data_IF_384099834019
#
_entry.id   IF_384099834019
#
_cell.length_a   1.000
_cell.length_b   1.000
_cell.length_c   1.000
_cell.angle_alpha   90.00
_cell.angle_beta   90.00
_cell.angle_gamma   90.00
#
_symmetry.space_group_name_H-M   'P 1'
#
loop_
_entity.id
_entity.type
_entity.pdbx_description
1 polymer ?
#
# COMPACT_ATOMS: atom_id res chain seq x y z
N UNK A 1 -13.61 40.05 -2.52
CA UNK A 1 -14.50 39.54 -3.59
C UNK A 1 -14.70 38.35 -2.35
N UNK A 2 -16.13 37.91 -2.03
CA UNK A 2 -16.38 37.20 -0.54
C UNK A 2 -16.56 35.59 -1.22
N UNK A 3 -16.53 35.70 -2.64
CA UNK A 3 -16.15 34.08 -3.28
C UNK A 3 -14.92 33.35 -2.60
N UNK A 4 -14.15 34.48 -2.81
CA UNK A 4 -12.66 33.43 -2.12
C UNK A 4 -12.65 32.89 -1.14
N UNK A 5 -13.19 33.71 -0.13
CA UNK A 5 -13.30 32.82 1.11
C UNK A 5 -13.53 31.63 1.63
N UNK A 6 -15.41 31.39 0.98
CA UNK A 6 -16.30 30.30 1.00
C UNK A 6 -15.46 29.16 0.22
N UNK A 7 -14.66 29.75 -1.39
CA UNK A 7 -13.78 28.30 -1.71
C UNK A 7 -12.96 27.76 -0.90
N UNK A 8 -12.10 28.87 -0.08
CA UNK A 8 -10.91 28.40 0.62
C UNK A 8 -11.67 27.03 1.64
N UNK A 9 -12.69 27.28 2.39
CA UNK A 9 -13.49 26.71 3.31
C UNK A 9 -14.06 25.73 3.30
N UNK A 10 -14.47 25.42 1.41
CA UNK A 10 -14.79 24.58 1.14
C UNK A 10 -13.61 23.56 0.72
N UNK A 11 -12.71 23.60 0.13
CA UNK A 11 -11.55 22.88 -0.47
C UNK A 11 -10.88 22.81 0.90
N UNK A 12 -10.32 23.44 2.17
CA UNK A 12 -9.65 22.54 3.16
C UNK A 12 -10.97 21.49 3.47
N UNK A 13 -12.15 21.83 3.67
CA UNK A 13 -13.15 20.43 4.25
C UNK A 13 -13.04 19.44 3.26
N UNK A 14 -12.88 19.52 1.98
CA UNK A 14 -13.23 18.54 0.99
C UNK A 14 -11.54 17.63 1.26
N UNK A 15 -10.33 18.49 1.13
CA UNK A 15 -9.28 17.95 1.50
C UNK A 15 -9.20 16.74 3.05
N UNK A 16 -9.77 17.34 4.05
CA UNK A 16 -9.86 16.55 5.30
C UNK A 16 -10.63 15.49 4.60
N UNK A 17 -11.65 15.50 4.40
CA UNK A 17 -12.42 14.26 3.87
C UNK A 17 -12.09 13.36 2.86
N UNK A 18 -10.93 13.59 1.83
CA UNK A 18 -10.23 13.01 1.03
C UNK A 18 -9.25 12.15 1.62
N UNK A 19 -8.56 12.91 2.33
CA UNK A 19 -7.28 12.08 3.49
C UNK A 19 -7.63 11.28 4.58
N UNK A 20 -9.28 11.46 4.99
CA UNK A 20 -9.68 10.82 5.24
C UNK A 20 -10.34 9.36 5.32
N UNK A 21 -10.98 9.41 4.11
CA UNK A 21 -11.34 8.21 2.97
C UNK A 21 -10.21 7.42 2.44
N UNK A 22 -9.43 8.19 2.06
CA UNK A 22 -7.79 7.73 1.55
C UNK A 22 -7.50 7.20 2.37
N UNK A 23 -7.30 7.37 3.64
CA UNK A 23 -6.93 6.83 5.10
C UNK A 23 -7.69 5.61 5.42
N UNK A 24 -8.55 5.66 5.63
CA UNK A 24 -9.39 4.25 5.80
C UNK A 24 -9.54 3.16 4.64
N UNK A 25 -9.60 3.52 3.30
CA UNK A 25 -9.34 2.53 2.42
C UNK A 25 -8.20 1.76 2.63
N UNK A 26 -6.73 2.69 2.79
CA UNK A 26 -5.88 2.19 3.52
C UNK A 26 -5.73 0.83 4.33
N UNK A 27 -6.14 1.71 5.35
CA UNK A 27 -6.34 0.95 6.92
C UNK A 27 -6.96 -0.27 6.84
N UNK A 28 -8.75 -0.08 6.10
CA UNK A 28 -9.17 -1.22 4.85
C UNK A 28 -8.36 -2.44 4.82
N UNK A 29 -7.55 -2.15 3.98
CA UNK A 29 -6.70 -2.99 2.66
C UNK A 29 -6.26 -3.93 3.38
N UNK A 30 -5.74 -3.04 5.02
CA UNK A 30 -4.20 -3.42 5.77
C UNK A 30 -5.08 -4.74 6.65
N UNK A 31 -5.93 -4.28 7.30
CA UNK A 31 -6.49 -4.80 8.25
C UNK A 31 -6.79 -6.44 7.64
N UNK A 32 -7.30 -6.27 5.81
CA UNK A 32 -7.95 -7.31 5.46
C UNK A 32 -6.65 -8.19 5.14
N UNK A 33 -5.75 -7.70 4.54
CA UNK A 33 -4.26 -8.08 4.07
C UNK A 33 -3.62 -9.01 5.22
N UNK A 34 -4.03 -8.50 6.46
CA UNK A 34 -2.93 -8.90 7.28
C UNK A 34 -4.07 -10.23 8.10
N UNK A 35 -4.97 -10.41 8.30
CA UNK A 35 -6.04 -10.87 8.71
C UNK A 35 -5.94 -12.22 7.49
N UNK A 36 -5.55 -12.19 5.98
CA UNK A 36 -5.43 -13.04 5.77
C UNK A 36 -4.36 -14.01 5.33
N UNK A 37 -3.65 -12.90 5.29
CA UNK A 37 -2.19 -13.77 5.96
C UNK A 37 -2.02 -14.49 7.19
N UNK A 38 -2.66 -13.87 8.35
CA UNK A 38 -2.55 -14.47 9.64
C UNK A 38 -3.16 -15.62 10.20
N UNK A 39 -4.59 -15.74 9.26
CA UNK A 39 -5.61 -16.59 8.94
C UNK A 39 -4.86 -18.33 7.83
N UNK A 40 -4.16 -18.12 6.98
CA UNK A 40 -3.23 -18.30 5.89
C UNK A 40 -1.68 -19.74 7.24
N UNK A 41 -1.39 -18.42 7.53
CA UNK A 41 -0.46 -19.38 8.27
C UNK A 41 -1.05 -20.07 9.64
N UNK A 42 -2.11 -19.70 10.28
CA UNK A 42 -2.43 -20.16 11.16
C UNK A 42 -2.90 -21.41 10.83
N UNK A 43 -3.90 -21.46 9.93
CA UNK A 43 -4.22 -22.74 9.31
C UNK A 43 -3.43 -23.55 9.14
N UNK A 44 -1.98 -23.15 8.77
CA UNK A 44 -0.86 -24.26 8.33
C UNK A 44 -0.22 -24.70 9.65
N UNK A 45 -0.37 -24.19 10.86
CA UNK A 45 0.05 -24.74 11.67
C UNK A 45 -0.82 -25.21 13.40
N UNK A 46 -1.94 -24.72 13.11
CA UNK A 46 -2.93 -25.82 14.42
C UNK A 46 -4.01 -25.57 13.44
N UNK A 47 -5.37 -27.01 14.07
CA UNK A 47 -6.54 -27.01 13.39
C UNK A 47 -7.18 -25.65 14.12
N UNK A 48 -8.48 -25.23 13.04
CA UNK A 48 -8.99 -24.14 13.32
C UNK A 48 -10.00 -23.88 14.10
N UNK A 49 -10.21 -24.61 15.16
CA UNK A 49 -10.97 -25.06 16.49
C UNK A 49 -10.90 -23.68 17.29
N UNK A 50 -9.44 -22.97 17.84
CA UNK A 50 -9.49 -22.63 18.99
C UNK A 50 -8.65 -20.67 18.51
N UNK A 51 -9.32 -20.60 17.06
CA UNK A 51 -8.43 -19.76 16.37
C UNK A 51 -9.31 -18.39 16.44
N UNK A 52 -9.41 -17.49 17.39
CA UNK A 52 -10.50 -16.31 17.70
C UNK A 52 -10.17 -15.11 16.66
N UNK A 53 -10.11 -15.12 15.28
CA UNK A 53 -10.14 -13.93 14.78
C UNK A 53 -10.04 -12.46 15.53
N UNK A 54 -11.30 -12.55 16.28
CA UNK A 54 -11.21 -11.43 16.93
C UNK A 54 -10.19 -10.80 17.67
N UNK A 55 -9.15 -11.73 18.43
CA UNK A 55 -8.19 -11.64 19.14
C UNK A 55 -6.64 -11.29 18.44
N UNK A 56 -6.70 -11.91 17.29
CA UNK A 56 -5.98 -11.68 15.88
C UNK A 56 -6.49 -10.29 15.39
N UNK A 57 -7.31 -9.81 15.08
CA UNK A 57 -7.68 -8.38 14.62
C UNK A 57 -7.46 -7.30 15.20
N UNK A 58 -7.99 -7.31 17.13
CA UNK A 58 -7.03 -6.78 18.11
C UNK A 58 -5.63 -6.98 18.52
N UNK A 59 -4.94 -8.02 18.36
CA UNK A 59 -3.53 -7.74 18.30
C UNK A 59 -2.76 -7.07 17.17
N UNK A 60 -3.59 -7.23 15.62
CA UNK A 60 -3.02 -6.61 14.69
C UNK A 60 -3.37 -5.19 14.83
N UNK A 61 -4.59 -4.37 15.13
CA UNK A 61 -4.75 -3.38 15.74
C UNK A 61 -4.19 -2.50 16.82
N UNK A 62 -3.36 -3.59 17.89
CA UNK A 62 -2.75 -3.04 18.69
C UNK A 62 -1.41 -2.83 18.34
N UNK A 63 -0.85 -3.54 17.24
CA UNK A 63 0.54 -3.46 16.83
C UNK A 63 0.28 -2.49 15.58
N UNK A 64 -0.64 -2.23 15.07
CA UNK A 64 -0.51 -0.94 13.76
C UNK A 64 -0.62 0.43 14.79
N UNK A 65 -0.87 0.52 16.14
CA UNK A 65 -1.28 1.68 17.03
C UNK A 65 0.31 1.85 17.64
N UNK A 66 0.98 0.83 18.08
CA UNK A 66 2.26 0.57 18.39
C UNK A 66 3.25 1.22 17.62
N UNK A 67 2.97 0.41 16.48
CA UNK A 67 4.06 1.15 15.15
C UNK A 67 3.87 2.82 14.82
N UNK A 68 2.73 3.25 14.54
CA UNK A 68 2.35 4.49 14.81
C UNK A 68 3.31 5.05 15.48
N UNK A 69 3.12 4.70 17.19
CA UNK A 69 3.48 5.25 18.56
C UNK A 69 5.19 5.33 17.85
N UNK A 70 5.86 4.14 17.40
CA UNK A 70 7.15 4.02 17.52
C UNK A 70 7.61 4.68 16.85
N UNK A 71 7.18 5.23 15.41
CA UNK A 71 7.75 6.18 14.27
C UNK A 71 7.51 7.60 15.10
N UNK A 72 6.30 7.65 15.73
CA UNK A 72 6.96 9.54 16.72
C UNK A 72 7.64 9.23 17.62
N UNK A 73 7.98 8.15 18.24
CA UNK A 73 9.05 8.57 19.46
C UNK A 73 10.26 8.45 18.83
N UNK A 74 10.56 7.54 17.73
CA UNK A 74 11.90 7.54 17.17
C UNK A 74 12.14 8.48 16.02
N UNK A 75 11.24 9.77 15.99
CA UNK A 75 11.69 10.43 14.73
C UNK A 75 11.43 10.11 13.49
N UNK A 76 10.84 9.12 13.51
CA UNK A 76 11.29 8.21 11.64
C UNK A 76 10.91 9.02 10.59
N UNK A 77 11.70 9.45 10.31
CA UNK A 77 11.20 10.52 8.63
C UNK A 77 10.04 9.13 7.92
N UNK A 78 8.74 10.04 7.97
CA UNK A 78 7.79 9.02 6.96
C UNK A 78 8.20 9.33 5.66
N UNK A 79 9.11 10.24 5.67
CA UNK A 79 8.95 10.44 4.03
C UNK A 79 10.56 9.49 3.39
N UNK A 80 11.07 8.71 4.59
CA UNK A 80 11.73 7.46 4.19
C UNK A 80 11.30 6.68 3.86
N UNK A 81 10.13 6.28 4.46
CA UNK A 81 9.53 5.10 4.37
C UNK A 81 8.52 5.59 3.03
N UNK A 82 8.23 6.40 2.84
CA UNK A 82 7.68 6.96 1.64
C UNK A 82 8.61 6.58 0.25
N UNK A 83 9.54 6.98 0.52
CA UNK A 83 10.78 6.68 -0.45
C UNK A 83 11.14 5.05 -0.55
N UNK A 84 11.47 4.12 0.08
CA UNK A 84 11.67 2.93 -0.04
C UNK A 84 10.41 2.08 0.21
N UNK A 85 9.11 2.87 0.13
CA UNK A 85 8.07 2.19 -0.51
C UNK A 85 7.80 2.33 -1.82
N UNK A 86 8.25 3.12 -2.71
CA UNK A 86 7.96 3.86 -3.79
C UNK A 86 8.60 2.36 -5.09
N UNK A 87 9.74 2.21 -4.95
CA UNK A 87 10.70 1.15 -5.34
C UNK A 87 9.59 -0.02 -4.77
N UNK A 88 9.43 -0.72 -3.66
CA UNK A 88 8.93 -1.92 -3.96
C UNK A 88 7.66 -2.23 -4.20
N UNK A 89 6.54 -0.51 -4.27
CA UNK A 89 5.59 -0.65 -5.00
C UNK A 89 5.54 -0.67 -6.78
N UNK A 90 6.48 -0.48 -7.37
CA UNK A 90 7.19 -0.48 -8.45
C UNK A 90 7.25 -1.85 -8.85
N UNK A 91 8.14 -2.63 -8.14
CA UNK A 91 8.35 -3.90 -8.31
C UNK A 91 7.40 -4.87 -7.67
N UNK A 92 6.42 -4.76 -6.98
CA UNK A 92 5.44 -5.37 -6.48
C UNK A 92 4.11 -5.18 -7.99
N UNK A 93 3.79 -4.17 -8.58
CA UNK A 93 2.92 -3.43 -9.59
C UNK A 93 3.56 -4.13 -10.75
N UNK A 94 4.56 -3.73 -11.38
CA UNK A 94 5.21 -3.72 -12.68
C UNK A 94 5.66 -5.32 -13.06
N UNK A 95 6.33 -5.72 -11.75
CA UNK A 95 7.13 -6.93 -12.12
C UNK A 95 6.36 -8.17 -11.74
N UNK A 96 4.75 -8.20 -11.31
CA UNK A 96 3.98 -9.13 -11.46
C UNK A 96 3.02 -9.60 -12.03
N UNK A 97 2.62 -8.70 -13.37
CA UNK A 97 1.48 -8.32 -14.18
C UNK A 97 3.27 -8.91 -15.82
N UNK A 98 4.42 -8.25 -15.52
CA UNK A 98 5.11 -8.84 -16.14
C UNK A 98 5.60 -10.64 -16.35
N UNK A 99 5.80 -10.88 -15.21
CA UNK A 99 6.12 -12.23 -14.68
C UNK A 99 4.62 -13.19 -14.98
N UNK A 100 3.19 -12.38 -14.94
CA UNK A 100 2.30 -13.65 -15.33
C UNK A 100 1.93 -13.85 -16.74
N UNK A 101 2.13 -12.68 -18.00
CA UNK A 101 2.26 -12.56 -18.83
C UNK A 101 3.49 -13.17 -19.35
N UNK A 102 4.63 -13.92 -19.22
CA UNK A 102 5.40 -14.51 -19.44
C UNK A 102 5.10 -16.17 -19.18
N UNK A 103 4.60 -16.37 -18.01
CA UNK A 103 4.02 -17.95 -17.50
C UNK A 103 2.89 -17.76 -18.14
N UNK A 104 1.88 -17.34 -18.34
CA UNK A 104 0.50 -17.69 -18.68
C UNK A 104 0.04 -17.54 -20.54
N UNK A 105 0.58 -18.77 -21.19
CA UNK A 105 0.24 -18.56 -22.57
C UNK A 105 -1.22 -17.94 -23.11
N UNK A 106 -2.43 -17.78 -22.66
CA UNK A 106 -3.56 -17.44 -22.75
C UNK A 106 -3.19 -15.63 -22.84
N UNK A 107 -2.30 -15.33 -22.10
CA UNK A 107 -1.82 -13.50 -22.09
C UNK A 107 -0.89 -13.18 -23.32
N UNK A 108 0.13 -14.19 -24.14
CA UNK A 108 0.83 -14.00 -25.01
C UNK A 108 0.39 -12.86 -26.11
N UNK A 109 -0.98 -13.29 -26.34
CA UNK A 109 -1.49 -12.21 -27.07
C UNK A 109 -1.41 -10.74 -27.19
N UNK A 110 -0.82 -9.84 -25.67
CA UNK A 110 -0.64 -9.14 -25.03
C UNK A 110 1.07 -8.54 -24.58
N UNK A 111 1.35 -9.32 -25.50
CA UNK A 111 3.59 -9.71 -25.62
C UNK A 111 3.40 -8.67 -26.69
N UNK A 112 2.82 -7.19 -26.45
CA UNK A 112 3.16 -6.14 -27.02
C UNK A 112 3.56 -4.59 -26.59
N UNK A 113 3.82 -3.43 -26.96
CA UNK A 113 4.06 -2.63 -26.42
C UNK A 113 3.83 -1.65 -25.17
N UNK A 114 2.30 -2.42 -24.62
CA UNK A 114 2.06 -1.99 -23.32
C UNK A 114 2.99 -2.76 -22.22
N UNK A 115 3.09 -3.75 -22.59
CA UNK A 115 4.27 -4.81 -21.46
C UNK A 115 5.38 -3.58 -21.55
N UNK A 116 6.06 -3.10 -22.26
CA UNK A 116 7.19 -2.57 -22.73
C UNK A 116 6.66 -1.17 -21.75
N UNK A 117 5.93 -1.33 -21.77
CA UNK A 117 5.07 0.59 -20.94
C UNK A 117 5.70 -0.02 -19.44
N UNK A 118 5.06 -0.50 -19.20
CA UNK A 118 5.09 -1.09 -17.91
C UNK A 118 6.64 -1.39 -17.10
N UNK A 119 7.12 -2.24 -17.60
CA UNK A 119 8.48 -2.83 -17.70
C UNK A 119 9.64 -0.85 -17.54
N UNK A 120 8.95 0.04 -18.16
CA UNK A 120 10.07 1.05 -18.14
C UNK A 120 9.10 1.88 -17.12
N UNK A 121 7.94 1.93 -17.04
CA UNK A 121 7.02 2.86 -15.67
C UNK A 121 7.87 1.99 -14.60
N UNK A 122 8.10 0.74 -14.56
CA UNK A 122 8.52 0.27 -13.29
C UNK A 122 9.60 0.20 -13.24
N UNK A 123 10.76 0.45 -14.00
CA UNK A 123 11.91 0.66 -13.87
C UNK A 123 12.31 2.42 -13.66
N UNK A 124 11.29 3.14 -14.38
CA UNK A 124 11.63 4.99 -13.76
C UNK A 124 11.49 4.76 -12.50
N UNK A 125 10.28 4.10 -11.79
CA UNK A 125 9.77 4.26 -10.57
C UNK A 125 11.22 3.88 -9.56
N UNK A 126 11.29 2.37 -9.93
CA UNK A 126 12.47 2.15 -8.96
C UNK A 126 13.73 2.99 -9.16
N UNK A 127 14.09 3.93 -10.17
CA UNK A 127 14.93 5.04 -10.25
C UNK A 127 14.61 6.23 -9.45
N UNK A 128 13.55 6.79 -9.26
CA UNK A 128 12.89 7.81 -9.04
C UNK A 128 13.34 8.27 -7.28
N UNK A 129 13.24 7.23 -6.50
CA UNK A 129 14.01 7.55 -5.13
C UNK A 129 15.36 7.84 -5.09
N UNK A 130 16.39 7.16 -5.90
CA UNK A 130 17.59 7.61 -6.26
C UNK A 130 17.94 8.68 -6.97
N UNK A 131 17.24 9.38 -7.70
CA UNK A 131 16.62 10.44 -8.50
C UNK A 131 16.69 11.71 -7.27
N UNK A 132 15.83 11.26 -6.45
CA UNK A 132 14.83 12.06 -5.53
C UNK A 132 16.03 12.38 -4.01
N UNK A 133 17.07 11.56 -4.23
CA UNK A 133 18.09 11.51 -3.39
C UNK A 133 19.45 12.09 -3.43
N UNK A 134 19.74 12.09 -5.11
CA UNK A 134 21.10 12.51 -6.14
C UNK A 134 20.50 14.15 -6.15
#
# INVERSE_FOLDING_TARGET
GDGAGWVKVVSVILNIFAVMTAFFGVYLGFREATQGIVMNILRRKMPAEKIKENLVQRGIMIFAILLAWSAIVLNAPVLSFTSICSPIFGMVGCLIPAWLVYKVPALHKYKGASLYLIIITGLLLCVSPFLAFS
#
